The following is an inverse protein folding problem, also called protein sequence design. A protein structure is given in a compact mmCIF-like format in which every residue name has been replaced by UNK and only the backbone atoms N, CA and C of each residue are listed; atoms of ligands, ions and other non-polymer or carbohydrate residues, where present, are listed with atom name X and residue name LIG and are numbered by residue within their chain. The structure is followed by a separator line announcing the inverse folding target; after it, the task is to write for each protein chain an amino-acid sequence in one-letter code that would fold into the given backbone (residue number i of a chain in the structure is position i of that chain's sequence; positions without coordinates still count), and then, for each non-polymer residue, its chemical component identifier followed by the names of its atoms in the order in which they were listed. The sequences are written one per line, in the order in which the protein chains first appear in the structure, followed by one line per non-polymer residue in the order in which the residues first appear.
data_IF_484040199119
#
_entry.id   IF_484040199119
#
_cell.length_a   1.000
_cell.length_b   1.000
_cell.length_c   1.000
_cell.angle_alpha   90.00
_cell.angle_beta   90.00
_cell.angle_gamma   90.00
#
_symmetry.space_group_name_H-M   'P 1'
#
loop_
_entity.id
_entity.type
_entity.pdbx_description
1 polymer ?
#
# COMPACT_ATOMS: atom_id res chain seq x y z
N UNK A 1 -28.69 -29.51 -0.07
CA UNK A 1 -28.39 -28.05 -0.31
C UNK A 1 -28.89 -27.77 0.82
N UNK A 2 -28.32 -27.13 1.71
CA UNK A 2 -28.38 -26.55 2.85
C UNK A 2 -28.96 -25.51 2.93
N UNK A 3 -30.35 -25.27 4.02
CA UNK A 3 -30.76 -24.01 4.34
C UNK A 3 -30.28 -22.65 4.47
N UNK A 4 -29.09 -23.04 5.01
CA UNK A 4 -28.18 -22.31 5.56
C UNK A 4 -27.40 -21.22 4.03
N UNK A 5 -27.26 -21.54 2.88
CA UNK A 5 -26.80 -21.44 1.91
C UNK A 5 -28.01 -20.36 1.04
N UNK A 6 -29.02 -20.63 1.23
CA UNK A 6 -30.23 -19.84 0.29
C UNK A 6 -30.10 -18.51 1.64
N UNK A 7 -30.12 -18.87 2.67
CA UNK A 7 -30.03 -17.80 3.69
C UNK A 7 -29.56 -16.28 3.30
N UNK A 8 -28.24 -16.55 3.19
CA UNK A 8 -27.33 -16.31 2.92
C UNK A 8 -26.83 -14.98 1.43
N UNK A 9 -28.10 -16.01 0.54
CA UNK A 9 -28.29 -15.35 -0.86
C UNK A 9 -29.21 -13.97 -0.68
N UNK A 10 -29.86 -14.30 0.22
CA UNK A 10 -31.35 -13.54 0.83
C UNK A 10 -30.76 -12.08 1.34
N UNK A 11 -29.91 -12.24 1.88
CA UNK A 11 -29.20 -11.10 2.75
C UNK A 11 -28.54 -9.85 1.65
N UNK A 12 -27.48 -10.41 0.74
CA UNK A 12 -26.74 -9.78 -0.42
C UNK A 12 -27.65 -9.12 -1.26
N UNK A 13 -28.76 -9.67 -1.22
CA UNK A 13 -30.00 -8.94 -2.69
C UNK A 13 -30.20 -7.69 -1.97
N UNK A 14 -30.49 -7.37 -1.05
CA UNK A 14 -31.27 -6.18 -0.13
C UNK A 14 -30.01 -5.07 -0.51
N UNK A 15 -29.42 -5.27 -0.30
CA UNK A 15 -27.79 -4.23 0.26
C UNK A 15 -27.80 -3.25 -1.29
N UNK A 16 -28.65 -3.52 -2.26
CA UNK A 16 -28.08 -3.11 -3.74
C UNK A 16 -28.84 -2.02 -3.79
N UNK A 17 -29.53 -1.34 -3.28
CA UNK A 17 -31.10 -0.63 -3.90
C UNK A 17 -30.59 0.69 -3.23
N UNK A 18 -29.27 1.58 -2.71
CA UNK A 18 -29.48 2.60 -1.91
C UNK A 18 -28.67 3.19 -2.40
N UNK A 19 -28.21 3.92 -3.37
CA UNK A 19 -27.87 5.48 -4.25
C UNK A 19 -28.60 5.62 -5.35
N UNK A 20 -29.74 6.61 -5.08
CA UNK A 20 -30.38 7.16 -6.26
C UNK A 20 -30.71 8.52 -5.80
N UNK A 21 -29.64 9.31 -5.45
CA UNK A 21 -29.84 10.56 -5.29
C UNK A 21 -29.46 11.65 -6.74
N UNK A 22 -30.91 12.57 -6.70
CA UNK A 22 -30.95 13.19 -8.20
C UNK A 22 -30.71 14.36 -7.10
N UNK A 23 -29.60 15.21 -8.75
CA UNK A 23 -29.63 16.62 -8.15
C UNK A 23 -30.71 17.41 -8.89
N UNK A 24 -31.14 17.97 -7.83
CA UNK A 24 -32.26 19.21 -8.70
C UNK A 24 -31.52 20.79 -8.37
N UNK A 25 -31.21 21.28 -9.37
CA UNK A 25 -30.27 22.26 -9.54
C UNK A 25 -31.53 23.41 -9.77
N UNK A 26 -32.34 24.12 -9.09
CA UNK A 26 -33.02 24.90 -9.16
C UNK A 26 -32.86 26.03 -10.06
N UNK A 27 -33.11 26.25 -11.08
CA UNK A 27 -32.81 27.73 -12.36
C UNK A 27 -33.98 28.68 -11.30
N UNK A 28 -33.72 29.50 -10.85
CA UNK A 28 -34.52 30.55 -10.89
C UNK A 28 -34.43 31.56 -11.73
N UNK A 29 -35.85 31.08 -12.61
CA UNK A 29 -36.62 31.82 -13.17
C UNK A 29 -36.92 33.62 -12.74
N UNK A 30 -36.82 33.95 -13.61
CA UNK A 30 -36.83 35.54 -12.76
C UNK A 30 -38.33 35.93 -13.52
N UNK A 31 -38.97 37.01 -12.78
CA UNK A 31 -40.46 37.36 -12.70
C UNK A 31 -40.33 38.01 -14.42
N UNK A 32 -41.63 37.44 -14.63
CA UNK A 32 -42.18 37.90 -15.73
C UNK A 32 -42.51 39.31 -15.55
N UNK A 33 -42.65 40.26 -16.70
CA UNK A 33 -43.10 41.72 -16.41
C UNK A 33 -44.80 41.64 -15.95
N UNK A 34 -45.09 42.62 -15.33
CA UNK A 34 -46.25 43.32 -14.84
C UNK A 34 -46.69 44.12 -16.16
N UNK A 35 -47.85 44.03 -16.18
CA UNK A 35 -49.15 45.22 -17.64
C UNK A 35 -48.74 46.31 -17.34
N UNK A 36 -48.55 46.84 -18.29
CA UNK A 36 -48.37 48.47 -18.52
C UNK A 36 -50.02 49.26 -18.37
N UNK A 37 -50.17 50.57 -17.22
CA UNK A 37 -51.07 51.25 -17.29
C UNK A 37 -50.88 52.28 -18.26
N UNK A 38 -51.60 52.90 -18.73
CA UNK A 38 -52.10 53.97 -19.80
C UNK A 38 -51.99 55.14 -19.02
N UNK A 39 -51.20 56.34 -19.83
CA UNK A 39 -50.88 57.85 -19.53
C UNK A 39 -51.95 58.22 -18.47
N UNK A 40 -52.03 59.17 -17.21
CA UNK A 40 -52.31 60.15 -16.70
C UNK A 40 -51.75 61.47 -16.63
N UNK A 41 -51.82 62.62 -16.52
CA UNK A 41 -50.94 63.94 -17.04
C UNK A 41 -50.21 64.48 -16.16
N UNK A 42 -48.85 64.95 -16.17
CA UNK A 42 -48.43 66.19 -15.93
C UNK A 42 -48.06 66.55 -14.05
N UNK A 43 -46.99 66.18 -13.01
CA UNK A 43 -46.86 67.32 -12.68
C UNK A 43 -45.40 67.28 -12.49
N UNK A 44 -44.86 68.64 -12.56
CA UNK A 44 -43.04 68.76 -12.83
C UNK A 44 -43.41 68.84 -11.15
N UNK A 45 -42.69 67.52 -10.19
CA UNK A 45 -42.11 67.85 -8.98
C UNK A 45 -40.60 67.22 -9.34
N UNK A 46 -39.24 67.98 -8.97
CA UNK A 46 -38.08 68.04 -8.93
C UNK A 46 -37.88 67.03 -7.95
N UNK A 47 -37.40 65.44 -8.74
CA UNK A 47 -37.08 64.15 -7.71
C UNK A 47 -35.48 64.68 -7.49
N UNK A 48 -35.46 64.64 -6.04
CA UNK A 48 -33.63 64.66 -5.68
C UNK A 48 -33.04 63.74 -6.23
N UNK A 49 -32.13 64.19 -7.16
CA UNK A 49 -31.14 63.31 -7.87
C UNK A 49 -30.48 62.20 -6.80
N UNK A 50 -30.56 61.36 -6.55
CA UNK A 50 -30.04 60.08 -6.04
C UNK A 50 -29.14 59.18 -7.06
N UNK A 51 -28.07 59.14 -6.97
CA UNK A 51 -26.89 58.55 -7.91
C UNK A 51 -27.14 57.55 -7.91
N UNK A 52 -27.43 56.84 -8.98
CA UNK A 52 -28.27 55.34 -9.99
C UNK A 52 -26.98 54.27 -9.27
N UNK A 53 -25.67 54.84 -8.53
CA UNK A 53 -24.60 53.84 -8.12
C UNK A 53 -23.75 54.46 -7.13
N UNK A 54 -23.68 53.91 -5.96
CA UNK A 54 -23.18 54.06 -5.00
C UNK A 54 -22.22 53.05 -5.02
N UNK A 55 -21.21 53.67 -4.88
CA UNK A 55 -19.44 53.15 -5.45
C UNK A 55 -19.26 52.59 -3.87
N UNK A 56 -19.10 51.02 -3.49
CA UNK A 56 -18.83 50.54 -2.30
C UNK A 56 -17.37 50.23 -2.48
N UNK A 57 -17.10 50.48 -1.46
CA UNK A 57 -15.08 50.33 -1.69
C UNK A 57 -14.40 49.54 -0.51
N UNK A 58 -14.30 48.06 -0.71
CA UNK A 58 -14.58 46.86 -0.45
C UNK A 58 -13.18 47.30 0.52
N UNK A 59 -12.10 47.45 0.35
CA UNK A 59 -10.88 48.29 0.73
C UNK A 59 -10.98 48.69 2.29
N UNK A 60 -11.79 50.14 2.42
CA UNK A 60 -12.61 50.02 3.61
C UNK A 60 -12.41 48.95 5.06
N UNK A 61 -12.73 47.87 4.79
CA UNK A 61 -12.87 46.47 5.25
C UNK A 61 -11.42 45.69 5.59
N UNK A 62 -10.87 45.68 6.22
CA UNK A 62 -9.92 44.97 6.84
C UNK A 62 -10.28 43.61 7.33
N UNK A 63 -10.57 42.71 6.62
CA UNK A 63 -10.97 41.30 7.19
C UNK A 63 -9.87 40.92 7.58
N UNK A 64 -9.26 41.02 8.48
CA UNK A 64 -7.65 40.05 8.78
C UNK A 64 -8.66 38.47 9.09
N UNK A 65 -7.75 37.56 8.26
CA UNK A 65 -7.70 36.16 9.10
C UNK A 65 -7.40 35.66 10.17
N UNK A 66 -8.39 35.00 11.46
CA UNK A 66 -7.94 34.90 13.05
C UNK A 66 -6.87 34.17 12.26
N UNK A 67 -5.51 34.36 12.70
CA UNK A 67 -4.43 33.41 13.26
C UNK A 67 -4.58 32.28 14.06
N UNK A 68 -4.83 31.11 13.15
CA UNK A 68 -4.82 30.28 14.09
C UNK A 68 -4.05 29.29 14.14
N UNK A 69 -3.06 28.93 15.07
CA UNK A 69 -2.49 27.79 15.38
C UNK A 69 -3.07 26.24 14.85
N UNK A 70 -2.86 25.79 13.38
CA UNK A 70 -3.32 25.06 12.74
C UNK A 70 -2.33 24.11 12.80
N UNK A 71 -2.39 22.78 14.17
CA UNK A 71 -1.61 21.53 14.23
C UNK A 71 -2.23 21.24 13.43
N UNK A 72 -1.60 20.50 11.93
CA UNK A 72 -1.71 19.70 11.15
C UNK A 72 -1.15 18.19 11.46
N UNK A 73 -1.90 17.02 12.04
CA UNK A 73 -2.02 15.87 12.59
C UNK A 73 -2.24 15.10 11.55
N UNK A 74 -1.09 14.41 10.48
CA UNK A 74 -1.06 13.78 9.72
C UNK A 74 -1.32 12.06 10.02
N UNK A 75 -2.47 11.31 9.88
CA UNK A 75 -2.91 10.34 9.79
C UNK A 75 -1.60 9.42 8.94
N UNK A 76 -1.01 9.92 8.61
CA UNK A 76 0.04 9.05 7.70
C UNK A 76 1.32 8.71 8.45
N UNK A 77 1.61 7.11 8.63
CA UNK A 77 3.15 7.15 9.08
C UNK A 77 4.17 7.87 8.64
N UNK A 78 5.06 8.10 9.83
CA UNK A 78 6.10 8.97 9.58
C UNK A 78 7.18 8.76 8.45
N UNK A 79 7.31 7.00 7.98
CA UNK A 79 8.06 6.35 7.06
C UNK A 79 7.83 7.14 5.67
N UNK A 80 6.39 7.19 5.30
CA UNK A 80 5.88 7.28 4.16
C UNK A 80 6.19 8.85 4.31
N UNK A 81 5.59 9.56 4.83
CA UNK A 81 6.33 11.25 4.54
C UNK A 81 7.37 11.50 4.26
N UNK A 82 8.38 10.13 4.74
CA UNK A 82 9.92 10.40 4.74
C UNK A 82 10.07 10.18 2.91
N UNK A 83 9.13 9.30 2.31
CA UNK A 83 9.81 8.51 1.19
C UNK A 83 10.08 7.41 1.54
N UNK A 84 10.32 6.88 2.57
CA UNK A 84 10.56 5.41 2.76
C UNK A 84 9.71 4.28 2.83
N UNK A 85 8.74 4.37 2.02
CA UNK A 85 7.72 3.45 1.25
C UNK A 85 8.58 1.72 1.50
N UNK A 86 9.60 1.67 0.74
CA UNK A 86 9.94 0.67 -0.18
C UNK A 86 11.29 0.22 1.21
N UNK A 87 11.62 1.11 2.07
CA UNK A 87 11.96 0.26 3.28
C UNK A 87 11.47 -1.16 4.08
N UNK A 88 12.38 -2.08 4.42
CA UNK A 88 11.66 -3.14 4.95
C UNK A 88 10.68 -3.91 4.10
N UNK A 89 10.63 -3.60 2.74
CA UNK A 89 9.38 -4.03 1.92
C UNK A 89 10.12 -5.21 1.14
N UNK A 90 9.50 -6.87 1.44
CA UNK A 90 9.98 -7.66 0.92
C UNK A 90 9.82 -7.61 -0.72
N UNK A 91 10.89 -8.14 -1.23
CA UNK A 91 10.89 -8.19 -2.61
C UNK A 91 11.44 -9.47 -3.23
N UNK A 92 10.56 -9.96 -4.45
CA UNK A 92 10.64 -11.02 -5.12
C UNK A 92 11.52 -10.93 -6.39
N UNK A 93 12.95 -11.66 -5.62
CA UNK A 93 13.88 -11.15 -7.32
C UNK A 93 14.50 -12.51 -7.42
N UNK A 94 15.25 -12.31 -8.87
CA UNK A 94 16.44 -13.02 -8.94
C UNK A 94 17.69 -13.24 -8.43
N UNK A 95 17.94 -14.35 -7.91
CA UNK A 95 18.82 -14.50 -6.95
C UNK A 95 19.41 -15.77 -6.58
N UNK A 96 20.17 -16.10 -5.73
CA UNK A 96 21.17 -16.91 -5.26
C UNK A 96 20.04 -17.70 -3.45
N UNK A 97 20.84 -19.11 -3.85
CA UNK A 97 20.08 -19.98 -2.34
C UNK A 97 21.62 -20.71 -2.58
N UNK A 98 21.93 -21.46 -1.47
CA UNK A 98 23.11 -22.68 -1.25
C UNK A 98 22.14 -23.55 -1.19
N UNK A 99 22.19 -24.80 -2.18
CA UNK A 99 21.73 -25.93 -1.64
C UNK A 99 22.57 -27.06 -1.24
N UNK A 100 22.16 -27.63 -0.31
CA UNK A 100 22.92 -28.37 0.60
C UNK A 100 22.67 -30.15 0.63
N UNK A 101 21.76 -30.47 -0.04
CA UNK A 101 20.82 -31.79 -0.17
C UNK A 101 20.25 -31.88 -1.33
N UNK A 102 19.75 -32.89 -1.71
CA UNK A 102 18.60 -33.38 -3.16
C UNK A 102 17.98 -34.99 -2.61
N UNK A 103 16.91 -35.36 -2.86
CA UNK A 103 16.28 -36.36 -2.60
C UNK A 103 14.57 -36.91 -3.19
N UNK A 104 15.18 -37.73 -3.50
CA UNK A 104 13.33 -38.16 -4.32
C UNK A 104 12.03 -38.34 -3.64
N UNK A 105 12.34 -38.57 -2.17
CA UNK A 105 11.75 -38.80 -1.27
C UNK A 105 11.70 -37.80 -0.35
N UNK A 106 10.51 -37.45 -0.46
CA UNK A 106 9.53 -35.93 0.18
C UNK A 106 10.02 -35.55 2.03
N UNK A 107 10.00 -36.93 2.46
CA UNK A 107 10.28 -36.97 3.88
C UNK A 107 11.67 -37.07 4.23
N UNK A 108 12.33 -37.26 3.39
CA UNK A 108 14.02 -37.30 3.57
C UNK A 108 14.56 -35.94 3.64
N UNK A 109 13.90 -35.30 2.27
CA UNK A 109 14.21 -33.52 2.11
C UNK A 109 14.01 -32.82 3.71
N UNK A 110 12.69 -33.21 4.76
CA UNK A 110 12.36 -32.55 5.20
C UNK A 110 12.95 -32.51 6.43
N UNK A 111 12.93 -34.12 6.77
CA UNK A 111 14.32 -34.85 7.91
C UNK A 111 15.67 -34.17 7.33
N UNK A 112 16.20 -33.81 6.69
CA UNK A 112 17.30 -33.08 6.35
C UNK A 112 17.14 -31.52 6.29
N UNK A 113 16.09 -30.72 6.16
CA UNK A 113 15.99 -29.64 6.15
C UNK A 113 15.84 -29.14 7.71
N UNK A 114 15.45 -30.13 8.74
CA UNK A 114 15.89 -29.85 9.96
C UNK A 114 16.94 -30.43 10.65
N UNK A 115 17.32 -31.13 10.29
CA UNK A 115 19.15 -31.48 10.48
C UNK A 115 20.02 -30.09 9.88
N UNK A 116 19.40 -29.38 8.80
CA UNK A 116 20.28 -28.02 8.55
C UNK A 116 20.31 -27.01 9.83
N UNK A 117 18.83 -26.96 9.69
CA UNK A 117 18.42 -26.07 10.57
C UNK A 117 18.71 -26.15 12.48
N UNK A 118 19.04 -27.91 12.76
CA UNK A 118 19.44 -27.85 13.80
C UNK A 118 20.95 -27.50 13.59
N UNK A 119 21.88 -27.71 12.38
CA UNK A 119 23.18 -27.39 12.27
C UNK A 119 23.16 -25.86 12.52
N UNK A 120 22.42 -24.73 12.01
CA UNK A 120 22.47 -23.27 11.79
C UNK A 120 22.24 -23.05 13.54
N UNK A 121 21.33 -23.10 14.13
CA UNK A 121 21.23 -22.42 15.37
C UNK A 121 22.43 -23.06 16.38
N UNK A 122 23.26 -24.23 15.90
CA UNK A 122 24.52 -24.55 16.99
C UNK A 122 25.64 -23.90 16.24
N UNK A 123 25.24 -22.95 15.16
CA UNK A 123 27.02 -22.84 14.58
C UNK A 123 26.76 -21.29 14.40
N UNK A 124 25.40 -20.49 14.18
CA UNK A 124 25.48 -18.94 13.64
C UNK A 124 26.45 -18.37 14.56
N UNK A 125 26.75 -18.59 16.04
CA UNK A 125 27.39 -17.62 16.37
C UNK A 125 28.91 -17.56 16.26
N UNK A 126 29.72 -18.89 15.29
CA UNK A 126 30.89 -18.59 14.21
C UNK A 126 30.87 -17.99 13.43
N UNK A 127 29.64 -17.93 12.59
CA UNK A 127 29.52 -17.43 11.22
C UNK A 127 29.07 -15.56 11.35
N UNK A 128 29.49 -15.12 10.43
CA UNK A 128 29.42 -13.57 10.07
C UNK A 128 28.13 -13.25 10.06
N UNK A 129 27.55 -12.71 10.73
CA UNK A 129 25.97 -12.52 10.29
C UNK A 129 25.86 -11.71 9.01
N UNK A 130 26.33 -11.65 8.35
CA UNK A 130 26.30 -10.13 7.05
C UNK A 130 25.97 -11.67 6.16
N UNK A 131 26.16 -13.03 6.55
CA UNK A 131 26.36 -14.14 5.43
C UNK A 131 25.18 -15.23 4.96
N UNK A 132 24.21 -15.18 6.61
CA UNK A 132 23.11 -15.71 6.30
C UNK A 132 22.13 -15.18 6.94
N UNK A 133 22.57 -14.16 8.09
CA UNK A 133 22.00 -13.58 9.09
C UNK A 133 21.33 -14.60 9.97
N UNK A 134 20.28 -14.01 11.28
CA UNK A 134 20.39 -14.83 12.19
C UNK A 134 18.84 -15.94 12.17
N UNK A 135 17.95 -15.94 11.40
CA UNK A 135 17.42 -16.69 10.56
C UNK A 135 17.09 -16.73 9.24
N UNK A 136 18.63 -17.90 8.62
CA UNK A 136 18.28 -18.04 6.92
C UNK A 136 17.12 -18.54 6.74
N UNK A 137 16.55 -18.18 5.78
CA UNK A 137 15.18 -19.48 4.99
C UNK A 137 15.88 -20.57 4.95
N UNK A 138 15.09 -21.89 5.24
CA UNK A 138 15.79 -22.92 4.78
C UNK A 138 14.56 -23.64 4.17
N UNK A 139 14.54 -24.15 3.25
CA UNK A 139 13.27 -24.47 1.79
C UNK A 139 13.77 -25.68 1.38
N UNK A 140 12.35 -26.38 1.69
CA UNK A 140 12.74 -27.33 0.22
C UNK A 140 12.06 -27.11 -0.84
N UNK A 141 12.79 -27.46 -1.71
CA UNK A 141 11.86 -27.03 -3.33
C UNK A 141 11.43 -27.78 -3.69
N UNK A 142 10.69 -28.61 -4.63
CA UNK A 142 10.29 -29.57 -5.80
C UNK A 142 10.70 -29.24 -7.36
N UNK A 143 11.91 -29.92 -7.52
CA UNK A 143 12.30 -29.90 -9.39
C UNK A 143 12.15 -31.23 -9.13
N UNK A 144 10.95 -31.42 -10.35
CA UNK A 144 11.04 -33.05 -10.67
C UNK A 144 12.67 -33.30 -11.41
N UNK A 145 12.84 -34.56 -10.57
CA UNK A 145 12.60 -35.74 -10.07
C UNK A 145 12.83 -35.73 -8.37
N UNK A 146 13.02 -34.74 -8.31
CA UNK A 146 13.96 -34.23 -6.68
C UNK A 146 13.24 -33.40 -5.71
N UNK A 147 13.38 -33.53 -4.89
CA UNK A 147 13.19 -32.13 -3.74
C UNK A 147 14.71 -32.00 -3.13
N UNK A 148 14.91 -30.48 -3.08
CA UNK A 148 15.89 -30.11 -3.03
C UNK A 148 15.93 -29.15 -1.75
N UNK A 149 16.86 -29.49 -0.75
CA UNK A 149 17.31 -28.05 0.26
C UNK A 149 17.88 -27.30 -0.13
N UNK A 150 17.28 -26.52 0.52
CA UNK A 150 18.85 -25.07 0.15
C UNK A 150 18.38 -23.98 1.21
N UNK A 151 19.14 -23.49 1.42
CA UNK A 151 19.82 -22.01 2.62
C UNK A 151 19.69 -21.01 1.97
N UNK A 152 19.65 -19.45 2.73
CA UNK A 152 19.61 -18.74 2.60
C UNK A 152 18.95 -18.12 1.26
N UNK A 153 18.90 -16.76 1.59
CA UNK A 153 18.10 -15.88 0.24
C UNK A 153 18.90 -14.74 -0.57
N UNK A 154 19.81 -14.51 -1.35
CA UNK A 154 20.58 -14.20 -1.80
C UNK A 154 20.87 -13.20 -3.30
N UNK A 155 20.73 -12.09 -3.03
CA UNK A 155 20.37 -11.27 -4.22
C UNK A 155 21.14 -11.59 -5.28
N UNK A 156 22.77 -11.03 -4.29
CA UNK A 156 23.97 -11.04 -5.61
C UNK A 156 24.66 -12.58 -5.27
N UNK A 157 25.52 -13.00 -6.18
CA UNK A 157 26.50 -14.06 -6.29
C UNK A 157 27.80 -13.82 -4.80
N UNK A 158 27.82 -12.99 -4.93
CA UNK A 158 29.42 -12.84 -4.00
C UNK A 158 28.50 -13.27 -2.57
N UNK A 159 27.75 -12.63 -2.36
CA UNK A 159 26.99 -12.87 -0.51
C UNK A 159 26.72 -14.80 -0.34
N UNK A 160 25.80 -15.36 -1.69
CA UNK A 160 25.81 -16.39 -1.62
C UNK A 160 27.35 -17.74 -2.15
N UNK A 161 28.66 -16.51 -2.41
CA UNK A 161 29.83 -17.58 -2.13
C UNK A 161 30.48 -17.36 -1.02
N UNK A 162 29.95 -16.27 -0.13
CA UNK A 162 30.74 -16.34 1.09
C UNK A 162 30.04 -17.03 2.33
N UNK A 163 28.54 -17.38 1.82
CA UNK A 163 27.73 -18.28 2.36
C UNK A 163 28.14 -19.61 2.16
N UNK A 164 28.50 -20.06 0.83
CA UNK A 164 29.24 -21.61 0.35
C UNK A 164 30.06 -21.98 1.56
N UNK A 165 30.99 -21.17 1.15
CA UNK A 165 32.66 -21.07 1.96
C UNK A 165 32.12 -22.17 3.56
N UNK A 166 31.30 -21.11 4.09
CA UNK A 166 30.86 -21.27 5.19
C UNK A 166 30.39 -22.44 5.73
N UNK A 167 28.98 -23.02 4.48
CA UNK A 167 28.21 -23.96 4.92
C UNK A 167 29.29 -25.02 4.36
N UNK A 168 29.90 -25.11 3.61
CA UNK A 168 31.03 -25.92 3.13
C UNK A 168 31.41 -27.15 4.13
N UNK A 169 31.88 -26.06 5.04
CA UNK A 169 33.02 -27.07 6.16
C UNK A 169 32.36 -27.99 6.69
N UNK A 170 30.40 -27.55 6.80
CA UNK A 170 30.16 -29.01 7.52
C UNK A 170 29.51 -29.83 6.19
N UNK A 171 29.11 -29.31 5.20
CA UNK A 171 27.86 -29.83 3.98
C UNK A 171 29.30 -29.65 2.74
N UNK A 172 29.93 -30.64 2.24
CA UNK A 172 30.96 -30.53 1.48
C UNK A 172 30.74 -30.69 -0.26
N UNK A 173 29.15 -31.05 -0.16
CA UNK A 173 28.67 -31.31 -1.28
C UNK A 173 27.72 -30.01 -1.73
N UNK A 174 27.69 -29.04 -0.58
CA UNK A 174 26.82 -27.78 -0.65
C UNK A 174 27.01 -26.79 -2.42
N UNK A 175 26.10 -26.16 -2.97
CA UNK A 175 26.79 -25.42 -3.95
C UNK A 175 25.83 -24.23 -4.37
N UNK A 176 25.80 -23.20 -5.14
CA UNK A 176 25.43 -21.99 -5.28
C UNK A 176 24.38 -22.90 -6.55
N UNK A 177 22.40 -22.42 -6.57
CA UNK A 177 21.80 -22.77 -7.02
C UNK A 177 21.57 -21.42 -7.41
N UNK A 178 20.58 -20.83 -8.87
CA UNK A 178 20.20 -20.12 -9.03
C UNK A 178 18.71 -20.20 -8.83
N UNK A 179 18.09 -19.10 -8.28
CA UNK A 179 16.33 -19.44 -8.44
C UNK A 179 15.55 -17.85 -8.13
N UNK A 180 14.54 -17.87 -7.64
CA UNK A 180 13.81 -16.72 -7.12
C UNK A 180 13.71 -16.27 -5.41
N UNK A 181 14.29 -15.50 -5.06
CA UNK A 181 14.47 -15.32 -3.36
C UNK A 181 13.77 -14.15 -3.10
N UNK A 182 13.25 -14.07 -2.06
CA UNK A 182 12.62 -12.89 -0.85
C UNK A 182 13.77 -12.43 -0.42
N UNK A 183 13.74 -10.95 -0.53
CA UNK A 183 15.03 -10.38 0.05
C UNK A 183 14.45 -9.02 0.54
N UNK A 184 15.31 -8.40 1.84
CA UNK A 184 14.41 -7.22 2.49
C UNK A 184 15.48 -5.83 2.13
N UNK A 185 15.21 -5.04 1.52
CA UNK A 185 15.60 -3.37 1.39
C UNK A 185 15.48 -2.87 2.54
#
# INVERSE_FOLDING_TARGET
MSYRSLFVILVLTVGLCACSGSSQTTEQTGPSPEPSPEPAPETTEEEPSVAQYETFDPSAYEARPPERAVEVVHQVPGQLMQGQAARGVQRTVEGFRVQVFSARDKQAAQAFREKVRQWWERNKDDAPTSVLGEEPPIVVEYTQPYYRVRIGAFAGRGAAEEALEFVSQSYTNAFIARGTVTVTD
#
